data_IF_413394661804
#
_entry.id   IF_413394661804
#
_cell.length_a   1.000
_cell.length_b   1.000
_cell.length_c   1.000
_cell.angle_alpha   90.00
_cell.angle_beta   90.00
_cell.angle_gamma   90.00
#
_symmetry.space_group_name_H-M   'P 1'
#
loop_
_entity.id
_entity.type
_entity.pdbx_description
1 polymer ?
#
# COMPACT_ATOMS: atom_id res chain seq x y z
N UNK A 1 -11.96 -0.18 12.84
CA UNK A 1 -9.97 0.20 12.07
C UNK A 1 -9.56 0.87 13.03
N UNK A 2 -8.45 0.43 12.95
CA UNK A 2 -7.33 0.97 13.90
C UNK A 2 -6.43 0.95 13.19
N UNK A 3 -5.60 2.97 12.86
CA UNK A 3 -4.03 3.22 12.56
C UNK A 3 -2.96 2.20 12.93
N UNK A 4 -2.67 1.11 12.89
CA UNK A 4 -1.12 0.65 13.42
C UNK A 4 -0.28 1.04 13.20
N UNK A 5 0.20 1.72 11.77
CA UNK A 5 1.51 2.42 11.10
C UNK A 5 0.85 3.51 10.09
N UNK A 6 1.03 4.88 10.65
CA UNK A 6 1.27 5.93 9.52
C UNK A 6 2.15 6.09 9.12
N UNK A 7 2.48 6.69 7.63
CA UNK A 7 3.14 7.41 6.85
C UNK A 7 4.73 6.73 6.83
N UNK A 8 4.66 5.37 6.98
CA UNK A 8 5.68 4.60 6.86
C UNK A 8 6.49 4.41 5.48
N UNK A 9 7.68 5.41 5.50
CA UNK A 9 8.20 5.51 4.07
C UNK A 9 8.85 3.94 4.12
N UNK A 10 9.11 3.20 2.76
CA UNK A 10 9.84 2.47 2.68
C UNK A 10 10.17 2.50 1.04
N UNK A 11 11.39 1.28 0.92
CA UNK A 11 12.10 1.68 -0.78
C UNK A 11 11.69 0.07 -1.25
N UNK A 12 11.28 0.72 -2.49
CA UNK A 12 10.91 -0.61 -3.27
C UNK A 12 11.63 -0.35 -4.70
N UNK A 13 11.74 -1.96 -5.64
CA UNK A 13 12.09 -1.98 -6.72
C UNK A 13 11.18 -1.95 -8.01
N UNK A 14 11.09 -0.97 -8.62
CA UNK A 14 10.02 -1.39 -9.89
C UNK A 14 10.22 -2.20 -10.33
N UNK A 15 8.64 -2.56 -11.55
CA UNK A 15 8.92 -3.25 -12.61
C UNK A 15 10.07 -2.99 -13.67
N UNK A 16 10.71 -1.73 -13.73
CA UNK A 16 11.56 -1.61 -14.82
C UNK A 16 13.29 -1.71 -14.36
N UNK A 17 13.12 -1.87 -12.66
CA UNK A 17 14.37 -2.31 -11.65
C UNK A 17 14.81 -0.77 -11.18
N UNK A 18 14.14 -0.02 -11.27
CA UNK A 18 14.81 1.48 -10.72
C UNK A 18 14.13 1.27 -9.20
N UNK A 19 14.68 2.23 -8.54
CA UNK A 19 14.48 2.00 -6.66
C UNK A 19 13.47 3.45 -6.80
N UNK A 20 12.68 3.00 -6.05
CA UNK A 20 11.65 4.04 -6.15
C UNK A 20 11.12 4.11 -4.56
N UNK A 21 10.58 4.96 -3.99
CA UNK A 21 10.03 5.49 -2.81
C UNK A 21 8.60 5.66 -2.04
N UNK A 22 7.58 4.84 -1.61
CA UNK A 22 6.86 4.69 -0.83
C UNK A 22 6.09 5.16 0.01
N UNK A 23 5.31 5.36 0.53
CA UNK A 23 4.75 5.64 1.63
C UNK A 23 3.44 4.45 1.96
N UNK A 24 2.91 3.91 2.75
CA UNK A 24 2.09 3.60 3.24
C UNK A 24 1.34 3.64 4.79
N UNK A 25 0.46 3.75 5.17
CA UNK A 25 -0.57 3.45 6.19
C UNK A 25 -1.38 2.40 6.23
N UNK A 26 -1.08 1.31 7.41
CA UNK A 26 -1.44 0.10 7.61
C UNK A 26 -2.78 0.46 8.71
N UNK A 27 -3.66 -0.06 8.42
CA UNK A 27 -4.83 -0.14 9.32
C UNK A 27 -5.56 -1.31 9.60
N UNK A 28 -5.71 -1.73 10.64
CA UNK A 28 -6.11 -3.24 10.57
C UNK A 28 -7.28 -3.13 11.78
N UNK A 29 -8.60 -4.29 11.88
CA UNK A 29 -9.50 -4.87 12.31
C UNK A 29 -9.42 -4.44 14.12
N UNK A 30 -9.95 -4.60 14.76
CA UNK A 30 -10.17 -4.82 16.16
C UNK A 30 -9.53 -6.24 16.67
N UNK A 31 -10.34 -7.11 16.10
CA UNK A 31 -9.64 -8.87 15.89
C UNK A 31 -8.53 -9.30 15.34
N UNK A 32 -7.72 -8.36 14.36
CA UNK A 32 -6.61 -8.67 13.67
C UNK A 32 -6.95 -9.14 12.47
N UNK A 33 -8.13 -9.56 11.96
CA UNK A 33 -8.74 -10.96 11.16
C UNK A 33 -8.57 -10.03 9.38
N UNK A 34 -8.73 -8.72 9.61
CA UNK A 34 -8.73 -7.82 8.45
C UNK A 34 -7.69 -7.00 8.44
N UNK A 35 -6.89 -6.23 7.14
CA UNK A 35 -5.89 -5.40 7.31
C UNK A 35 -6.48 -4.87 5.94
N UNK A 36 -6.12 -3.21 5.81
CA UNK A 36 -6.08 -2.31 4.97
C UNK A 36 -5.21 -1.33 4.67
N UNK A 37 -4.26 -1.57 3.84
CA UNK A 37 -2.84 -0.76 3.33
C UNK A 37 -3.44 0.54 2.42
N UNK A 38 -3.14 1.17 2.67
CA UNK A 38 -3.25 2.51 1.96
C UNK A 38 -1.81 2.74 1.76
N UNK A 39 -1.73 2.82 0.13
CA UNK A 39 -0.31 3.21 -0.71
C UNK A 39 -0.44 5.09 -1.13
N UNK A 40 1.08 5.57 -0.84
CA UNK A 40 0.89 6.94 -1.38
C UNK A 40 2.25 6.98 -2.08
N UNK A 41 2.30 8.18 -3.30
CA UNK A 41 3.67 8.33 -3.16
C UNK A 41 4.39 7.34 -4.39
N UNK A 42 3.06 6.61 -5.16
CA UNK A 42 3.45 5.49 -6.03
C UNK A 42 3.76 6.34 -7.26
N UNK A 43 4.67 6.34 -8.91
CA UNK A 43 4.79 7.43 -9.65
C UNK A 43 3.09 7.06 -10.53
N UNK A 44 2.71 8.01 -11.57
CA UNK A 44 1.44 7.67 -12.28
C UNK A 44 1.18 6.78 -13.31
N UNK A 45 2.75 6.82 -14.60
CA UNK A 45 2.61 6.00 -14.92
C UNK A 45 3.04 4.25 -14.02
N UNK A 46 1.95 3.60 -14.53
CA UNK A 46 2.09 2.14 -14.42
C UNK A 46 1.13 2.10 -12.73
N UNK A 47 1.13 2.70 -12.15
CA UNK A 47 0.39 2.67 -11.10
C UNK A 47 0.19 1.49 -10.26
N UNK A 48 -0.39 0.56 -10.87
CA UNK A 48 -1.20 -0.67 -10.89
C UNK A 48 0.12 -1.61 -10.82
N UNK A 49 1.21 -1.43 -11.86
CA UNK A 49 2.29 -2.52 -11.72
C UNK A 49 3.29 -1.67 -10.52
N UNK A 50 3.53 -0.60 -10.13
CA UNK A 50 4.18 -0.14 -9.59
C UNK A 50 3.65 -0.72 -7.65
N UNK A 51 2.44 -0.49 -7.56
CA UNK A 51 1.70 -1.09 -6.53
C UNK A 51 1.61 -2.22 -6.52
N UNK A 52 1.76 -3.58 -7.41
CA UNK A 52 2.14 -4.97 -7.14
C UNK A 52 3.85 -4.87 -6.89
N UNK A 53 4.63 -4.26 -6.98
CA UNK A 53 5.90 -4.17 -6.64
C UNK A 53 6.00 -3.85 -5.56
N UNK A 54 5.35 -2.34 -5.10
CA UNK A 54 5.31 -1.69 -3.66
C UNK A 54 4.90 -3.13 -2.46
N UNK A 55 3.51 -3.83 -2.84
CA UNK A 55 3.17 -4.97 -2.27
C UNK A 55 3.96 -5.86 -1.55
N UNK A 56 4.36 -6.42 -3.25
CA UNK A 56 5.56 -7.32 -2.88
C UNK A 56 6.58 -7.16 -1.42
N UNK A 57 7.35 -6.21 -2.19
CA UNK A 57 7.80 -5.39 -1.02
C UNK A 57 7.47 -5.57 0.33
N UNK A 58 6.53 -4.62 0.47
CA UNK A 58 5.41 -5.39 1.78
C UNK A 58 5.42 -6.56 2.58
N UNK A 59 4.89 -7.17 2.22
CA UNK A 59 5.04 -8.50 2.31
C UNK A 59 6.03 -9.73 2.30
N UNK A 60 7.35 -8.86 2.11
CA UNK A 60 9.05 -9.60 2.99
C UNK A 60 9.34 -8.83 3.70
N UNK A 61 8.96 -7.51 4.03
CA UNK A 61 9.25 -6.63 5.01
C UNK A 61 9.06 -5.76 6.28
N UNK A 62 7.97 -5.75 6.27
CA UNK A 62 6.96 -5.05 7.28
C UNK A 62 6.02 -5.76 7.80
N UNK A 63 5.13 -6.42 6.91
CA UNK A 63 3.70 -6.62 6.92
C UNK A 63 4.01 -8.33 7.82
N UNK A 64 4.74 -8.95 7.45
CA UNK A 64 4.96 -10.02 8.49
C UNK A 64 4.84 -9.60 10.42
N UNK A 65 5.50 -8.60 10.62
CA UNK A 65 5.71 -8.12 11.90
C UNK A 65 4.21 -7.26 12.41
N UNK A 66 3.59 -7.12 11.31
CA UNK A 66 2.56 -6.04 11.56
C UNK A 66 0.95 -6.55 11.84
N UNK A 67 1.14 -7.96 10.79
CA UNK A 67 -0.09 -8.39 10.41
C UNK A 67 -0.18 -9.50 11.04
N UNK A 68 -1.55 -10.38 11.35
CA UNK A 68 -1.42 -12.16 11.26
C UNK A 68 -1.43 -12.75 9.85
N UNK A 69 -0.70 -13.61 10.14
CA UNK A 69 -0.70 -14.63 8.43
C UNK A 69 -2.07 -15.15 7.82
N UNK A 70 -2.91 -14.98 8.80
CA UNK A 70 -4.30 -15.24 8.02
C UNK A 70 -5.00 -14.01 8.13
N UNK A 71 -4.71 -12.66 8.01
CA UNK A 71 -5.37 -11.63 8.22
C UNK A 71 -5.89 -11.38 6.51
N UNK A 72 -7.12 -11.14 6.31
CA UNK A 72 -7.86 -10.71 4.81
C UNK A 72 -6.95 -9.57 4.46
N UNK A 73 -6.47 -9.52 3.20
CA UNK A 73 -5.55 -7.77 3.21
C UNK A 73 -6.22 -6.92 1.58
N UNK A 74 -6.91 -5.93 2.52
CA UNK A 74 -7.64 -4.66 1.42
C UNK A 74 -6.19 -4.20 0.94
N UNK A 75 -5.69 -3.43 -0.50
CA UNK A 75 -4.96 -2.58 -0.44
C UNK A 75 -6.09 -1.44 -1.89
N UNK A 76 -5.06 -0.21 -1.09
CA UNK A 76 -5.97 1.01 -1.42
C UNK A 76 -4.85 1.91 -2.48
N UNK A 77 -4.59 2.51 -3.64
CA UNK A 77 -3.08 3.06 -3.93
C UNK A 77 -4.39 4.31 -4.02
N UNK A 78 -3.46 5.51 -3.29
CA UNK A 78 -3.93 6.67 -3.98
C UNK A 78 -3.03 7.66 -5.27
N UNK A 79 -4.10 8.01 -6.14
CA UNK A 79 -2.96 8.50 -6.64
C UNK A 79 -2.45 9.67 -6.29
N UNK A 80 -1.39 10.36 -7.02
CA UNK A 80 -0.86 11.70 -6.87
C UNK A 80 -1.69 12.94 -6.89
N UNK A 81 -2.26 13.68 -6.20
CA UNK A 81 -3.11 14.70 -6.20
C UNK A 81 -2.58 15.74 -7.41
N UNK A 82 -3.19 16.21 -8.57
CA UNK A 82 -2.36 17.01 -9.62
C UNK A 82 -2.96 17.96 -9.23
N UNK A 83 -3.56 18.21 -8.63
CA UNK A 83 -4.07 19.54 -8.14
C UNK A 83 -5.05 19.47 -6.15
N UNK A 84 -4.61 20.24 -5.39
CA UNK A 84 -5.07 19.96 -4.13
C UNK A 84 -6.73 20.42 -3.78
N UNK A 85 -7.50 20.69 -4.73
CA UNK A 85 -8.62 20.56 -5.37
C UNK A 85 -9.25 19.11 -5.66
N UNK A 86 -8.50 18.81 -6.17
CA UNK A 86 -9.07 16.99 -6.67
C UNK A 86 -9.00 16.21 -5.74
N UNK A 87 -10.95 15.46 -6.04
CA UNK A 87 -11.14 14.46 -4.74
C UNK A 87 -10.43 13.14 -4.61
N UNK A 88 -9.78 12.98 -3.54
CA UNK A 88 -8.82 11.59 -4.36
C UNK A 88 -9.30 10.71 -4.72
N UNK A 89 -9.15 10.21 -5.90
CA UNK A 89 -9.15 8.48 -6.04
C UNK A 89 -8.25 7.80 -6.00
N UNK A 90 -9.11 6.42 -5.49
CA UNK A 90 -7.82 5.35 -5.24
C UNK A 90 -7.98 3.90 -6.17
N UNK A 91 -7.35 3.71 -6.81
CA UNK A 91 -7.33 2.33 -7.41
C UNK A 91 -7.34 1.09 -5.72
N UNK A 92 -8.64 0.58 -5.95
CA UNK A 92 -8.39 -0.67 -5.19
C UNK A 92 -7.27 -2.14 -6.08
N UNK A 93 -6.64 -2.26 -5.81
CA UNK A 93 -6.00 -3.72 -6.01
C UNK A 93 -6.83 -4.59 -6.16
N UNK A 94 -7.03 -5.38 -7.33
CA UNK A 94 -7.83 -6.70 -6.94
C UNK A 94 -6.82 -7.67 -5.63
N UNK A 95 -7.97 -7.79 -4.57
CA UNK A 95 -7.58 -8.42 -3.48
C UNK A 95 -7.47 -9.94 -3.68
N UNK A 96 -5.57 -10.29 -4.02
CA UNK A 96 -4.95 -10.84 -4.21
C UNK A 96 -5.15 -12.22 -2.93
N UNK A 97 -5.82 -13.51 -3.41
CA UNK A 97 -6.11 -14.44 -2.35
C UNK A 97 -5.30 -15.05 -1.76
#
# INVERSE_FOLDING_TARGET
MQLLRRGHKFEYRDHRGVDQQGVVDVWVSQAGDRAVLVLRGLPDPEAQAQADKALLTLTHTCLPYLLRPDARLGVLVLRPGGDEEAKARALVLPLSA
#
